data_IF_172835569546
#
_entry.id   IF_172835569546
#
_cell.length_a   1.000
_cell.length_b   1.000
_cell.length_c   1.000
_cell.angle_alpha   90.00
_cell.angle_beta   90.00
_cell.angle_gamma   90.00
#
_symmetry.space_group_name_H-M   'P 1'
#
loop_
_entity.id
_entity.type
_entity.pdbx_description
1 polymer ?
#
# COMPACT_ATOMS: atom_id res chain seq x y z
N UNK A 1 -23.52 -12.73 70.35
CA UNK A 1 -23.42 -12.66 69.03
C UNK A 1 -22.82 -11.37 68.65
N UNK A 2 -21.36 -11.41 68.10
CA UNK A 2 -21.20 -9.68 66.76
C UNK A 2 -21.21 -9.88 65.82
N UNK A 3 -21.72 -9.15 65.49
CA UNK A 3 -22.53 -8.91 63.91
C UNK A 3 -21.20 -8.78 63.01
N UNK A 4 -21.18 -9.80 62.12
CA UNK A 4 -19.97 -9.16 60.64
C UNK A 4 -20.42 -7.62 60.24
N UNK A 5 -19.34 -7.17 60.25
CA UNK A 5 -20.03 -5.75 59.16
C UNK A 5 -19.47 -6.45 58.02
N UNK A 6 -19.95 -6.05 56.82
CA UNK A 6 -19.44 -6.24 55.61
C UNK A 6 -19.08 -5.17 55.25
N UNK A 7 -17.61 -4.65 54.71
CA UNK A 7 -17.08 -3.29 53.84
C UNK A 7 -17.52 -3.78 52.63
N UNK A 8 -18.45 -2.67 51.99
CA UNK A 8 -19.29 -2.35 51.05
C UNK A 8 -17.91 -1.84 49.83
N UNK A 9 -17.31 -3.05 48.73
CA UNK A 9 -16.54 -2.67 48.32
C UNK A 9 -16.59 -1.63 47.46
N UNK A 10 -15.92 -0.19 46.97
CA UNK A 10 -16.48 0.68 46.45
C UNK A 10 -17.04 0.36 44.58
N UNK A 11 -17.66 0.97 44.48
CA UNK A 11 -18.28 0.51 42.81
C UNK A 11 -17.01 1.03 42.63
N UNK A 12 -16.27 0.18 41.56
CA UNK A 12 -15.84 0.96 40.33
C UNK A 12 -16.53 1.83 39.10
N UNK A 13 -16.12 2.58 38.91
CA UNK A 13 -16.75 3.27 37.73
C UNK A 13 -16.00 2.68 36.48
N UNK A 14 -16.76 2.84 35.52
CA UNK A 14 -16.10 1.94 34.20
C UNK A 14 -15.53 3.02 34.07
N UNK A 15 -14.99 4.38 34.28
CA UNK A 15 -14.51 5.26 33.71
C UNK A 15 -12.40 4.37 34.38
N UNK A 16 -13.00 4.09 35.82
CA UNK A 16 -11.83 3.96 36.41
C UNK A 16 -10.56 2.37 36.54
N UNK A 17 -12.00 1.29 35.54
CA UNK A 17 -11.90 -0.05 34.82
C UNK A 17 -10.72 0.42 33.34
N UNK A 18 -11.18 1.91 32.48
CA UNK A 18 -10.63 2.37 31.40
C UNK A 18 -9.21 2.78 31.66
N UNK A 19 -9.35 3.39 33.01
CA UNK A 19 -7.80 4.21 33.32
C UNK A 19 -6.94 3.04 33.22
N UNK A 20 -6.95 2.16 34.61
CA UNK A 20 -6.62 1.42 34.61
C UNK A 20 -5.95 0.24 33.51
N UNK A 21 -6.42 0.28 32.62
CA UNK A 21 -5.78 -0.58 31.32
C UNK A 21 -4.97 0.24 30.27
N UNK A 22 -4.48 1.34 30.93
CA UNK A 22 -3.13 2.29 30.29
C UNK A 22 -2.01 1.66 30.69
N UNK A 23 -0.88 0.61 30.52
CA UNK A 23 0.33 0.36 30.63
C UNK A 23 1.09 1.36 29.64
N UNK A 24 1.61 2.13 30.32
CA UNK A 24 2.97 2.55 29.51
C UNK A 24 3.89 1.66 28.68
N UNK A 25 3.64 2.31 27.94
CA UNK A 25 4.65 1.37 26.84
C UNK A 25 4.06 0.27 25.69
N UNK A 26 2.94 -0.43 25.84
CA UNK A 26 2.28 -1.43 25.11
C UNK A 26 1.95 -0.39 23.92
N UNK A 27 2.76 -0.69 22.58
CA UNK A 27 2.52 -0.77 20.81
C UNK A 27 0.95 -0.86 20.90
N UNK A 28 0.31 -0.44 20.20
CA UNK A 28 -0.72 -0.84 19.78
C UNK A 28 -0.91 -2.22 19.48
N UNK A 29 -1.61 -3.14 19.63
CA UNK A 29 -1.03 -4.34 19.65
C UNK A 29 -1.90 -4.99 18.52
N UNK A 30 -1.15 -5.23 17.79
CA UNK A 30 -1.52 -6.26 16.23
C UNK A 30 -2.47 -6.38 15.79
N UNK A 31 -3.93 -7.11 16.74
CA UNK A 31 -5.17 -7.06 16.38
C UNK A 31 -5.69 -6.10 15.84
N UNK A 32 -6.03 -4.82 16.88
CA UNK A 32 -6.73 -3.76 16.47
C UNK A 32 -6.14 -3.22 15.22
N UNK A 33 -4.89 -3.21 14.95
CA UNK A 33 -4.64 -3.08 13.86
C UNK A 33 -4.87 -3.76 12.43
N UNK A 34 -5.17 -4.88 12.43
CA UNK A 34 -5.22 -5.96 11.81
C UNK A 34 -6.39 -5.72 11.39
N UNK A 35 -7.04 -5.63 12.31
CA UNK A 35 -9.33 -5.58 12.21
C UNK A 35 -9.21 -4.36 11.46
N UNK A 36 -8.99 -3.25 11.84
CA UNK A 36 -9.04 -2.18 10.82
C UNK A 36 -8.35 -1.91 9.76
N UNK A 37 -7.23 -2.61 9.14
CA UNK A 37 -6.59 -3.24 7.81
C UNK A 37 -7.84 -4.07 7.08
N UNK A 38 -8.13 -5.34 7.81
CA UNK A 38 -8.88 -5.83 7.37
C UNK A 38 -10.19 -5.20 6.85
N UNK A 39 -11.44 -4.75 7.51
CA UNK A 39 -12.08 -3.29 7.10
C UNK A 39 -12.02 -2.78 6.17
N UNK A 40 -10.64 -1.51 6.04
CA UNK A 40 -10.59 -0.93 5.00
C UNK A 40 -10.50 -1.43 3.66
N UNK A 41 -10.08 -3.09 3.36
CA UNK A 41 -9.93 -3.74 2.36
C UNK A 41 -11.29 -4.09 2.19
N UNK A 42 -12.04 -4.09 3.04
CA UNK A 42 -13.34 -4.66 2.49
C UNK A 42 -14.15 -3.75 2.18
N UNK A 43 -14.09 -2.68 2.69
CA UNK A 43 -14.88 -1.26 2.49
C UNK A 43 -14.49 -0.90 0.71
N UNK A 44 -12.99 -1.14 0.90
CA UNK A 44 -12.81 -0.41 -0.81
C UNK A 44 -12.74 -0.99 -1.73
N UNK A 45 -12.94 -2.74 -1.30
CA UNK A 45 -13.35 -3.81 -2.59
C UNK A 45 -14.72 -3.50 -2.91
N UNK A 46 -15.95 -2.87 -1.47
CA UNK A 46 -16.77 -2.71 -1.87
C UNK A 46 -17.11 -1.44 -3.13
N UNK A 47 -16.53 -0.66 -2.63
CA UNK A 47 -16.62 0.48 -3.04
C UNK A 47 -16.23 0.71 -4.64
N UNK A 48 -15.01 -0.15 -4.64
CA UNK A 48 -14.98 -0.63 -6.25
C UNK A 48 -15.96 -1.25 -7.46
N UNK A 49 -16.85 -2.29 -6.58
CA UNK A 49 -17.72 -3.46 -7.52
C UNK A 49 -18.94 -2.28 -7.45
N UNK A 50 -18.69 -0.86 -6.60
CA UNK A 50 -20.07 0.14 -7.23
C UNK A 50 -19.56 0.89 -8.22
N UNK A 51 -19.02 0.66 -8.85
CA UNK A 51 -18.09 0.99 -9.49
C UNK A 51 -17.43 2.65 -9.81
N UNK A 52 -17.13 2.68 -8.17
CA UNK A 52 -16.40 4.67 -8.26
C UNK A 52 -14.88 4.26 -8.24
N UNK A 53 -14.72 5.60 -8.27
CA UNK A 53 -13.03 6.30 -8.98
C UNK A 53 -12.17 5.91 -7.74
N UNK A 54 -11.04 5.60 -7.77
CA UNK A 54 -9.98 5.40 -6.71
C UNK A 54 -10.00 6.95 -5.61
N UNK A 55 -10.35 8.06 -6.75
CA UNK A 55 -10.05 9.26 -6.07
C UNK A 55 -11.33 9.54 -4.79
N UNK A 56 -12.47 9.29 -5.26
CA UNK A 56 -13.90 9.22 -4.91
C UNK A 56 -14.34 8.31 -3.76
N UNK A 57 -13.32 6.99 -4.00
CA UNK A 57 -13.09 6.28 -2.59
C UNK A 57 -12.55 7.02 -1.78
N UNK A 58 -11.08 7.15 -1.73
CA UNK A 58 -10.16 7.99 -1.12
C UNK A 58 -10.99 8.80 -0.55
N UNK A 59 -11.69 9.84 -0.95
CA UNK A 59 -11.92 11.08 -0.13
C UNK A 59 -13.50 10.47 1.07
N UNK A 60 -14.34 9.09 0.20
CA UNK A 60 -15.72 8.61 1.33
C UNK A 60 -14.62 7.90 2.61
N UNK A 61 -13.06 7.49 2.22
CA UNK A 61 -12.73 6.56 3.49
C UNK A 61 -11.85 7.59 4.12
N UNK A 62 -12.00 9.27 4.13
CA UNK A 62 -11.27 10.03 4.84
C UNK A 62 -9.72 10.17 4.60
N UNK A 63 -9.48 9.35 3.52
CA UNK A 63 -8.12 9.55 3.23
C UNK A 63 -7.67 10.26 1.91
N UNK A 64 -6.57 11.01 1.70
CA UNK A 64 -6.05 11.25 -0.03
C UNK A 64 -5.25 10.34 -0.48
N UNK A 65 -5.56 10.12 -2.03
CA UNK A 65 -5.09 9.09 -3.15
C UNK A 65 -3.89 8.57 -2.61
N UNK A 66 -3.11 9.05 -2.22
CA UNK A 66 -1.21 8.54 -1.79
C UNK A 66 -1.89 8.05 -0.31
N UNK A 67 -2.52 8.24 0.88
CA UNK A 67 -2.74 7.78 1.59
C UNK A 67 -3.32 6.58 2.01
N UNK A 68 -4.17 6.46 0.99
CA UNK A 68 -5.18 5.26 0.47
C UNK A 68 -4.31 4.15 0.10
N UNK A 69 -3.69 4.69 -1.01
CA UNK A 69 -2.59 3.44 -1.64
C UNK A 69 -1.62 2.94 -0.44
N UNK A 70 -1.47 3.90 0.38
CA UNK A 70 -0.02 3.45 1.34
C UNK A 70 -0.98 2.47 2.55
N UNK A 71 -1.80 2.69 2.83
CA UNK A 71 -2.67 2.18 3.39
C UNK A 71 -3.62 0.71 3.47
N UNK A 72 -3.39 1.07 2.05
CA UNK A 72 -4.10 -0.84 1.66
C UNK A 72 -2.70 -1.67 1.45
N UNK A 73 -1.62 -0.96 0.84
CA UNK A 73 -0.41 -1.46 0.73
C UNK A 73 0.15 -2.00 2.20
N UNK A 74 -0.30 -1.18 3.17
CA UNK A 74 -0.04 -1.74 4.29
C UNK A 74 -0.79 -3.00 5.33
N UNK A 75 -1.96 -3.43 4.68
CA UNK A 75 -2.94 -4.21 4.72
C UNK A 75 -2.66 -5.08 4.42
N UNK A 76 -1.85 -5.11 3.10
CA UNK A 76 -1.60 -5.96 1.99
C UNK A 76 -2.18 -6.43 0.97
N UNK A 77 -3.06 -5.45 0.62
CA UNK A 77 -3.82 -5.08 -0.51
C UNK A 77 -3.41 -4.43 -1.34
N UNK A 78 -2.56 -5.05 -2.25
CA UNK A 78 -2.41 -4.46 -3.80
C UNK A 78 -3.52 -4.13 -4.88
N UNK A 79 -3.74 -2.99 -4.34
CA UNK A 79 -5.09 -3.04 -5.38
C UNK A 79 -4.22 -2.32 -7.38
N UNK A 80 -4.56 -2.91 -8.09
CA UNK A 80 -3.79 -2.61 -9.29
C UNK A 80 -5.14 -2.08 -10.40
N UNK A 81 -5.22 -0.78 -10.22
CA UNK A 81 -5.57 0.46 -11.19
C UNK A 81 -5.85 -0.38 -12.63
N UNK A 82 -6.44 -0.11 -13.15
CA UNK A 82 -6.46 -0.78 -14.79
C UNK A 82 -5.52 0.21 -15.63
N UNK A 83 -4.77 1.21 -15.20
CA UNK A 83 -3.28 1.92 -15.70
C UNK A 83 -2.63 0.84 -15.10
N UNK A 84 -2.78 0.88 -13.79
CA UNK A 84 -1.22 -0.29 -13.69
C UNK A 84 -1.39 -1.33 -13.87
N UNK A 85 -2.47 -1.77 -14.58
CA UNK A 85 -2.38 -3.50 -15.16
C UNK A 85 -1.61 -3.00 -16.45
N UNK A 86 -2.53 -2.22 -17.34
CA UNK A 86 -1.91 -2.09 -18.67
C UNK A 86 -0.53 -1.49 -18.04
N UNK A 87 0.44 -1.17 -17.89
CA UNK A 87 1.99 -0.30 -17.66
C UNK A 87 2.27 -2.00 -17.27
N UNK A 88 2.00 -2.92 -16.04
CA UNK A 88 2.46 -4.06 -15.79
C UNK A 88 2.48 -5.39 -17.17
N UNK A 89 1.43 -5.18 -17.98
CA UNK A 89 1.12 -5.88 -18.88
C UNK A 89 2.21 -5.40 -19.62
N UNK A 90 2.51 -3.99 -20.28
CA UNK A 90 3.24 -3.89 -20.82
C UNK A 90 5.15 -4.03 -20.82
N UNK A 91 5.19 -3.93 -19.66
CA UNK A 91 6.61 -4.28 -18.80
C UNK A 91 6.63 -5.91 -19.08
N UNK A 92 5.88 -6.85 -18.80
CA UNK A 92 5.68 -7.94 -18.57
C UNK A 92 6.08 -8.40 -20.57
N UNK A 93 5.61 -8.03 -21.14
CA UNK A 93 5.70 -7.98 -22.64
C UNK A 93 7.26 -7.73 -23.02
N UNK A 94 7.75 -6.68 -22.22
CA UNK A 94 9.48 -6.86 -23.14
C UNK A 94 9.78 -7.77 -21.84
N UNK A 95 9.83 -8.07 -20.80
CA UNK A 95 10.58 -9.53 -20.31
C UNK A 95 10.10 -10.51 -21.02
N UNK A 96 9.35 -10.90 -21.54
CA UNK A 96 8.97 -11.87 -22.21
C UNK A 96 9.80 -12.06 -23.61
N UNK A 97 10.46 -11.13 -24.18
CA UNK A 97 11.29 -11.04 -25.05
C UNK A 97 12.45 -11.67 -24.51
N UNK A 98 13.16 -12.37 -23.49
CA UNK A 98 13.92 -12.98 -22.82
C UNK A 98 15.31 -12.73 -22.64
N UNK A 99 16.19 -13.23 -21.67
CA UNK A 99 17.14 -12.68 -20.62
C UNK A 99 18.12 -11.97 -21.53
N UNK A 100 18.99 -11.04 -21.13
CA UNK A 100 19.57 -10.19 -21.92
C UNK A 100 19.04 -9.30 -22.53
N UNK A 101 17.56 -8.89 -23.19
CA UNK A 101 17.08 -8.39 -23.66
C UNK A 101 17.21 -6.64 -23.06
N UNK A 102 17.57 -5.76 -23.76
CA UNK A 102 17.66 -4.52 -22.87
C UNK A 102 16.34 -3.42 -23.31
N UNK A 103 15.70 -2.51 -22.83
CA UNK A 103 14.92 -1.08 -22.89
C UNK A 103 14.77 -0.35 -21.82
N UNK A 104 14.26 0.78 -22.18
CA UNK A 104 14.62 2.54 -21.40
C UNK A 104 13.05 2.08 -20.92
N UNK A 105 12.69 3.03 -20.75
CA UNK A 105 11.21 3.68 -20.54
C UNK A 105 10.57 4.69 -21.57
N UNK A 106 11.52 5.02 -22.59
CA UNK A 106 11.08 5.30 -23.69
C UNK A 106 10.58 4.30 -24.34
N UNK A 107 10.76 2.76 -24.13
CA UNK A 107 10.20 1.88 -25.18
C UNK A 107 8.74 1.56 -24.52
N UNK A 108 8.32 2.00 -23.30
CA UNK A 108 7.27 1.43 -22.71
C UNK A 108 6.25 2.72 -23.25
N UNK A 109 5.62 2.32 -24.28
CA UNK A 109 4.78 3.24 -25.28
C UNK A 109 3.18 3.20 -24.67
N UNK A 110 3.36 4.53 -23.46
CA UNK A 110 2.38 4.92 -21.94
C UNK A 110 2.23 6.48 -22.14
N UNK A 111 1.00 6.97 -21.97
CA UNK A 111 0.88 8.31 -21.91
C UNK A 111 1.67 9.16 -20.91
N UNK A 112 2.09 9.95 -20.77
CA UNK A 112 2.96 10.61 -20.24
C UNK A 112 2.05 10.84 -18.49
N UNK A 113 1.02 10.88 -18.53
CA UNK A 113 0.18 10.68 -17.09
C UNK A 113 0.61 9.59 -16.34
N UNK A 114 1.05 8.58 -16.73
CA UNK A 114 1.59 7.38 -16.09
C UNK A 114 2.77 7.35 -15.89
N UNK A 115 3.90 8.18 -16.44
CA UNK A 115 5.72 7.94 -15.73
C UNK A 115 5.62 7.63 -14.64
N UNK A 116 5.14 8.01 -13.34
CA UNK A 116 4.90 7.70 -12.30
C UNK A 116 4.51 6.22 -12.01
N UNK A 117 3.69 6.09 -12.69
CA UNK A 117 3.47 4.21 -12.64
C UNK A 117 4.18 3.28 -13.00
N UNK A 118 4.89 3.93 -14.12
CA UNK A 118 6.07 3.09 -14.71
C UNK A 118 6.97 2.59 -14.14
N UNK A 119 7.35 3.92 -12.86
CA UNK A 119 8.65 4.12 -12.46
C UNK A 119 8.34 3.26 -11.11
N UNK A 120 7.25 2.96 -10.76
CA UNK A 120 6.54 2.51 -9.40
C UNK A 120 7.01 0.07 -9.93
N UNK A 121 6.55 0.13 -10.89
CA UNK A 121 6.64 -0.92 -11.49
C UNK A 121 8.13 -1.68 -12.05
N UNK A 122 8.44 -0.46 -13.03
CA UNK A 122 10.17 -1.07 -13.25
C UNK A 122 10.74 -1.29 -11.58
N UNK A 123 10.66 -0.41 -10.70
CA UNK A 123 11.14 -0.71 -9.39
C UNK A 123 10.83 -2.04 -8.67
N UNK A 124 9.32 -2.07 -8.86
CA UNK A 124 9.15 -3.56 -8.24
C UNK A 124 9.60 -4.56 -9.19
N UNK A 125 9.73 -5.11 -10.40
CA UNK A 125 10.23 -5.86 -11.18
C UNK A 125 11.94 -6.12 -10.64
N UNK A 126 12.55 -4.96 -10.49
CA UNK A 126 13.72 -4.95 -10.06
C UNK A 126 14.14 -5.94 -8.82
N UNK A 127 13.25 -5.11 -7.82
CA UNK A 127 12.86 -6.26 -6.45
C UNK A 127 12.81 -7.42 -6.93
N UNK A 128 12.04 -7.74 -7.45
CA UNK A 128 11.81 -9.33 -7.92
C UNK A 128 12.56 -9.95 -8.72
N UNK A 129 13.75 -9.69 -8.84
CA UNK A 129 14.80 -9.79 -9.99
C UNK A 129 14.25 -10.35 -11.31
N UNK A 130 13.31 -9.85 -11.87
CA UNK A 130 13.40 -9.99 -13.20
C UNK A 130 13.74 -9.46 -14.36
N UNK A 131 14.22 -7.95 -13.68
CA UNK A 131 15.25 -7.20 -14.19
C UNK A 131 15.92 -6.55 -13.36
N UNK A 132 17.50 -5.88 -14.56
CA UNK A 132 18.26 -5.31 -13.40
C UNK A 132 18.57 -3.99 -13.66
N UNK A 133 19.54 -2.98 -13.67
CA UNK A 133 19.46 -1.97 -14.32
C UNK A 133 20.96 -1.96 -15.10
N UNK A 134 21.19 -1.81 -16.05
CA UNK A 134 22.25 -1.89 -17.45
C UNK A 134 22.74 -0.81 -17.04
N UNK A 135 22.38 0.39 -17.48
CA UNK A 135 23.10 1.67 -17.24
C UNK A 135 22.08 2.67 -16.57
N UNK A 136 22.63 3.79 -15.43
CA UNK A 136 22.03 4.91 -14.80
C UNK A 136 21.99 5.74 -16.07
N UNK A 137 20.65 6.66 -15.58
CA UNK A 137 20.78 7.65 -16.72
C UNK A 137 22.22 8.56 -16.21
N UNK A 138 22.03 8.76 -17.51
CA UNK A 138 23.65 9.90 -17.58
C UNK A 138 23.09 11.19 -17.08
N UNK A 139 23.36 12.05 -16.09
CA UNK A 139 23.58 13.76 -15.87
C UNK A 139 23.04 14.75 -16.62
N UNK A 140 24.13 14.05 -18.08
CA UNK A 140 23.94 15.35 -19.09
C UNK A 140 23.35 15.40 -20.08
N UNK A 141 21.88 16.45 -19.91
CA UNK A 141 21.12 16.67 -20.73
C UNK A 141 20.34 16.24 -21.69
N UNK A 142 18.70 16.26 -21.70
CA UNK A 142 17.90 16.30 -22.47
C UNK A 142 17.39 14.67 -22.43
N UNK A 143 16.71 13.59 -21.77
CA UNK A 143 16.10 12.80 -21.59
C UNK A 143 17.05 11.07 -21.52
N UNK A 144 18.01 11.52 -20.27
CA UNK A 144 18.76 10.08 -19.97
C UNK A 144 17.40 9.21 -19.71
N UNK A 145 17.24 8.49 -19.57
CA UNK A 145 16.46 7.17 -19.22
C UNK A 145 17.07 6.18 -18.89
N UNK A 146 16.74 5.52 -17.61
CA UNK A 146 18.12 4.48 -17.39
C UNK A 146 17.70 3.12 -18.21
N UNK A 147 18.95 2.82 -19.02
CA UNK A 147 18.73 1.10 -19.35
C UNK A 147 18.46 0.04 -18.41
N UNK A 148 17.66 -0.80 -18.23
CA UNK A 148 17.37 -1.96 -18.02
C UNK A 148 17.38 -2.90 -18.75
N UNK A 149 17.77 -4.42 -17.76
CA UNK A 149 18.18 -5.48 -18.80
C UNK A 149 17.11 -6.76 -18.25
N UNK A 150 16.68 -7.39 -18.99
CA UNK A 150 16.18 -8.72 -18.30
C UNK A 150 16.80 -9.81 -18.06
N UNK A 151 16.91 -10.42 -16.61
CA UNK A 151 17.62 -11.59 -16.11
C UNK A 151 17.07 -12.52 -15.94
#
# INVERSE_FOLDING_TARGET
MPATMFEVEEDLTFGDITARRRPLGIKPTTIASEIANANLVVDFCWLVDCGLSFETIAKRLGYTVDRLEVALRRAGFMYRTPERLAVERRIDALIARGPGFRFSTSDIDIPHALTSTVSLVIQAANRQGRIRMAEPPKLSSARSAAIWEVI
#
